data_IF_684352390464
#
_entry.id   IF_684352390464
#
_cell.length_a   1.000
_cell.length_b   1.000
_cell.length_c   1.000
_cell.angle_alpha   90.00
_cell.angle_beta   90.00
_cell.angle_gamma   90.00
#
_symmetry.space_group_name_H-M   'P 1'
#
loop_
_entity.id
_entity.type
_entity.pdbx_description
1 polymer ?
#
# COMPACT_ATOMS: atom_id res chain seq x y z
N UNK A 1 7.11 4.61 13.99
CA UNK A 1 6.38 4.19 12.93
C UNK A 1 5.15 5.32 11.88
N UNK A 2 5.68 5.14 11.20
CA UNK A 2 4.75 6.39 10.34
C UNK A 2 3.66 4.91 9.49
N UNK A 3 2.36 5.58 9.17
CA UNK A 3 1.35 4.81 8.28
C UNK A 3 1.79 5.16 7.06
N UNK A 4 1.74 4.36 6.13
CA UNK A 4 1.43 4.41 4.42
C UNK A 4 0.31 3.94 4.16
N UNK A 5 -0.44 4.33 3.15
CA UNK A 5 -1.21 4.23 2.45
C UNK A 5 -0.99 3.41 0.97
N UNK A 6 -1.49 2.36 0.57
CA UNK A 6 -0.98 1.07 0.33
C UNK A 6 -2.77 0.85 -0.85
N UNK A 7 -2.13 1.02 -2.18
CA UNK A 7 -3.67 1.08 -3.25
C UNK A 7 -3.21 0.03 -3.95
N UNK A 8 -4.09 -1.03 -4.26
CA UNK A 8 -3.57 -1.64 -5.38
C UNK A 8 -5.04 -2.46 -5.95
N UNK A 9 -4.84 -3.04 -7.24
CA UNK A 9 -5.51 -3.88 -8.36
C UNK A 9 -5.56 -5.12 -7.94
N UNK A 10 -6.30 -5.87 -8.18
CA UNK A 10 -6.37 -7.68 -7.94
C UNK A 10 -6.74 -7.94 -9.00
N UNK A 11 -6.19 -9.29 -9.78
CA UNK A 11 -6.82 -9.76 -10.86
C UNK A 11 -8.31 -9.75 -10.71
N UNK A 12 -9.00 -9.29 -10.45
CA UNK A 12 -10.07 -9.52 -10.21
C UNK A 12 -11.00 -7.86 -10.34
N UNK A 13 -10.16 -6.80 -10.87
CA UNK A 13 -9.92 -6.01 -11.56
C UNK A 13 -10.78 -4.99 -10.28
N UNK A 14 -10.90 -5.59 -8.95
CA UNK A 14 -10.70 -4.67 -7.73
C UNK A 14 -10.07 -3.79 -7.33
N UNK A 15 -9.91 -2.77 -7.43
CA UNK A 15 -9.00 -1.62 -6.73
C UNK A 15 -9.32 -1.59 -4.67
N UNK A 16 -8.68 -1.90 -4.30
CA UNK A 16 -8.71 -1.87 -2.52
C UNK A 16 -7.53 -1.35 -2.06
N UNK A 17 -7.68 -0.36 -0.88
CA UNK A 17 -6.83 0.11 -0.03
C UNK A 17 -6.29 -0.34 0.86
N UNK A 18 -4.95 -0.74 1.46
CA UNK A 18 -5.01 -0.91 2.67
C UNK A 18 -3.91 0.08 3.52
N UNK A 19 -3.46 -0.13 4.91
CA UNK A 19 -3.06 0.81 5.22
C UNK A 19 -1.23 -0.19 6.10
N UNK A 20 -0.24 0.28 5.86
CA UNK A 20 1.34 -0.45 6.14
C UNK A 20 1.64 0.68 7.41
N UNK A 21 1.85 -0.22 8.49
CA UNK A 21 2.54 0.96 9.56
C UNK A 21 4.19 0.45 8.87
N UNK A 22 5.08 1.63 9.00
CA UNK A 22 6.93 1.11 9.07
C UNK A 22 7.46 2.88 9.08
N UNK A 23 8.32 2.38 9.64
CA UNK A 23 9.29 3.19 10.12
C UNK A 23 9.63 4.11 8.61
N UNK A 24 9.86 3.99 7.85
CA UNK A 24 10.21 4.50 6.49
C UNK A 24 9.61 4.27 4.89
N UNK A 25 9.82 4.77 4.08
CA UNK A 25 8.82 4.73 2.88
C UNK A 25 9.41 3.05 2.25
N UNK A 26 10.53 3.37 2.45
CA UNK A 26 11.21 1.61 1.76
C UNK A 26 11.32 0.83 2.19
N UNK A 27 10.77 1.04 3.46
CA UNK A 27 10.35 -0.51 4.19
C UNK A 27 8.72 -0.80 3.85
N UNK A 28 8.17 0.13 3.89
CA UNK A 28 6.30 0.29 3.12
C UNK A 28 6.54 -0.25 1.68
N UNK A 29 7.45 0.34 1.10
CA UNK A 29 7.52 -0.33 -0.55
C UNK A 29 7.81 -1.76 -0.41
N UNK A 30 9.06 -2.36 0.25
CA UNK A 30 9.33 -3.69 0.35
C UNK A 30 8.35 -4.87 1.24
N UNK A 31 7.37 -4.33 1.91
CA UNK A 31 6.23 -5.14 2.16
C UNK A 31 4.88 -5.25 1.69
N UNK A 32 5.11 -3.82 0.61
CA UNK A 32 3.85 -3.86 -0.68
C UNK A 32 4.38 -4.81 -1.94
N UNK A 33 5.74 -4.87 -1.99
CA UNK A 33 6.07 -5.93 -3.38
C UNK A 33 5.95 -7.26 -2.73
N UNK A 34 5.88 -7.76 -1.17
CA UNK A 34 5.60 -9.00 -1.10
C UNK A 34 4.19 -9.25 -0.84
N UNK A 35 3.42 -8.44 -1.15
CA UNK A 35 1.69 -8.75 -0.98
C UNK A 35 1.70 -8.64 -2.47
N UNK A 36 2.58 -7.96 -3.37
CA UNK A 36 2.37 -8.09 -4.70
C UNK A 36 2.39 -9.70 -5.06
N UNK A 37 3.47 -10.07 -4.92
CA UNK A 37 3.76 -11.62 -4.92
C UNK A 37 2.91 -12.66 -4.30
N UNK A 38 2.20 -12.60 -3.41
CA UNK A 38 1.57 -13.55 -2.72
C UNK A 38 -0.51 -12.99 -3.41
N UNK A 39 -0.45 -12.08 -3.57
CA UNK A 39 -2.10 -11.77 -3.91
C UNK A 39 -2.42 -11.81 -5.18
N UNK A 40 -1.37 -12.15 -6.27
CA UNK A 40 -1.26 -12.07 -7.32
C UNK A 40 -2.06 -10.36 -7.94
N UNK A 41 -1.65 -9.40 -7.64
CA UNK A 41 -1.63 -8.28 -7.80
C UNK A 41 -1.16 -6.96 -9.11
N UNK A 42 -2.25 -6.69 -9.63
CA UNK A 42 -1.73 -6.65 -11.26
C UNK A 42 -0.91 -5.13 -10.88
N UNK A 43 -1.29 -4.54 -9.73
CA UNK A 43 -0.39 -3.11 -9.66
C UNK A 43 -0.55 -2.71 -7.83
N UNK A 44 1.08 -2.32 -7.54
CA UNK A 44 0.46 -1.44 -6.04
C UNK A 44 1.03 -0.64 -6.24
N UNK A 45 0.98 0.46 -5.40
CA UNK A 45 1.25 2.02 -4.85
C UNK A 45 1.33 1.84 -3.33
N UNK A 46 2.29 2.88 -3.60
CA UNK A 46 2.69 3.32 -1.85
C UNK A 46 2.46 4.96 -1.53
N UNK A 47 2.11 5.17 -0.91
CA UNK A 47 2.18 6.53 -0.66
C UNK A 47 2.36 7.07 1.00
N UNK A 48 3.00 7.98 1.40
CA UNK A 48 2.97 8.03 3.16
C UNK A 48 1.15 8.96 2.90
N UNK A 49 0.24 8.70 3.93
CA UNK A 49 -0.45 8.94 4.52
C UNK A 49 -0.52 10.44 4.99
N UNK A 50 -0.79 11.50 3.49
CA UNK A 50 -1.49 12.99 3.69
C UNK A 50 -1.75 12.89 5.75
N UNK A 51 -1.67 13.61 6.18
CA UNK A 51 -1.65 13.80 7.80
C UNK A 51 -2.62 15.20 7.74
N UNK A 52 -3.48 14.98 6.49
CA UNK A 52 -4.38 15.68 6.12
C UNK A 52 -5.79 15.51 5.71
N UNK A 53 -6.47 14.21 5.19
CA UNK A 53 -7.47 13.75 5.14
C UNK A 53 -8.56 13.40 6.08
N UNK A 54 -8.79 14.77 6.89
CA UNK A 54 -10.01 14.89 8.13
C UNK A 54 -10.73 16.38 7.42
N UNK A 55 -12.11 15.21 6.52
CA UNK A 55 -13.33 15.83 6.22
C UNK A 55 -14.18 14.85 5.72
#
# INVERSE_FOLDING_TARGET
MNQYQVRYISHNDRIAVCYLHADSLKEAEESARILQGCKQLISIHVWPKEQGDCE
#
